data_IF_831424780406
#
_entry.id   IF_831424780406
#
_cell.length_a   1.000
_cell.length_b   1.000
_cell.length_c   1.000
_cell.angle_alpha   90.00
_cell.angle_beta   90.00
_cell.angle_gamma   90.00
#
_symmetry.space_group_name_H-M   'P 1'
#
loop_
_entity.id
_entity.type
_entity.pdbx_description
1 polymer ?
#
# COMPACT_ATOMS: atom_id res chain seq x y z
N UNK A 1 11.16 2.92 -7.03
CA UNK A 1 10.51 1.80 -6.58
C UNK A 1 10.09 0.96 -7.90
N UNK A 2 10.20 -0.31 -7.40
CA UNK A 2 9.99 -1.84 -8.47
C UNK A 2 8.39 -1.62 -8.39
N UNK A 3 7.93 -1.50 -9.45
CA UNK A 3 6.29 -1.48 -9.76
C UNK A 3 5.92 -2.63 -10.38
N UNK A 4 5.17 -3.42 -9.87
CA UNK A 4 4.70 -4.86 -11.11
C UNK A 4 3.28 -4.53 -11.17
N UNK A 5 2.91 -4.89 -12.01
CA UNK A 5 1.41 -5.11 -12.22
C UNK A 5 1.05 -6.78 -12.35
N UNK A 6 0.71 -7.00 -11.36
CA UNK A 6 0.14 -8.40 -11.25
C UNK A 6 -0.51 -8.94 -11.98
N UNK A 7 -1.79 -7.82 -12.00
CA UNK A 7 -3.20 -8.32 -12.76
C UNK A 7 -3.80 -6.94 -13.46
N UNK A 8 -4.71 -7.40 -13.98
CA UNK A 8 -5.30 -6.00 -14.44
C UNK A 8 -5.87 -5.05 -13.29
N UNK A 9 -6.48 -5.51 -12.25
CA UNK A 9 -7.20 -5.23 -11.02
C UNK A 9 -6.00 -5.01 -9.63
N UNK A 10 -4.65 -5.29 -9.72
CA UNK A 10 -3.63 -5.09 -8.78
C UNK A 10 -2.66 -5.09 -9.25
N UNK A 11 -1.30 -3.94 -8.62
CA UNK A 11 -0.07 -3.30 -8.95
C UNK A 11 0.24 -3.97 -7.35
N UNK A 12 1.64 -4.11 -7.59
CA UNK A 12 2.75 -4.07 -6.64
C UNK A 12 3.94 -3.82 -6.26
N UNK A 13 3.98 -2.64 -5.25
CA UNK A 13 4.90 -1.71 -5.46
C UNK A 13 5.36 -1.93 -3.65
N UNK A 14 7.41 -2.30 -4.30
CA UNK A 14 7.98 -2.44 -3.35
C UNK A 14 8.82 -1.32 -3.33
N UNK A 15 8.86 -0.57 -1.95
CA UNK A 15 9.30 0.55 -1.44
C UNK A 15 10.79 0.11 -1.09
N UNK A 16 11.35 0.89 -1.57
CA UNK A 16 13.24 0.76 -1.08
C UNK A 16 13.08 2.05 -0.40
N UNK A 17 14.15 2.02 0.88
CA UNK A 17 14.38 2.91 1.96
C UNK A 17 15.27 3.94 1.53
N UNK A 18 15.55 4.51 0.56
CA UNK A 18 16.73 5.55 -0.01
C UNK A 18 15.75 7.08 0.05
N UNK A 19 16.64 8.00 -0.77
CA UNK A 19 16.25 9.42 -1.15
C UNK A 19 15.80 9.33 -2.46
N UNK A 20 15.24 8.35 -3.12
CA UNK A 20 13.94 8.56 -4.26
C UNK A 20 12.39 7.67 -3.70
N UNK A 21 12.87 7.58 -2.50
CA UNK A 21 11.02 7.90 -1.86
C UNK A 21 9.78 8.25 -2.22
N UNK A 22 10.55 9.64 -2.53
CA UNK A 22 9.91 10.92 -3.17
C UNK A 22 9.13 10.75 -4.54
N UNK A 23 9.89 10.55 -5.40
CA UNK A 23 9.78 10.12 -6.83
C UNK A 23 9.15 9.24 -7.12
N UNK A 24 9.22 7.49 -6.03
CA UNK A 24 8.65 6.84 -6.08
C UNK A 24 7.02 6.43 -5.95
N UNK A 25 6.85 7.35 -4.54
CA UNK A 25 5.40 7.70 -4.19
C UNK A 25 5.04 8.70 -5.52
N UNK A 26 5.39 9.59 -6.02
CA UNK A 26 4.70 10.08 -6.96
C UNK A 26 4.20 9.57 -8.14
N UNK A 27 5.09 8.30 -8.78
CA UNK A 27 4.82 7.57 -9.89
C UNK A 27 3.76 6.82 -9.77
N UNK A 28 3.81 6.13 -8.18
CA UNK A 28 2.59 5.95 -7.82
C UNK A 28 1.24 6.30 -8.14
N UNK A 29 1.57 7.37 -7.58
CA UNK A 29 0.25 8.41 -7.64
C UNK A 29 -0.37 8.38 -9.17
N UNK A 30 0.64 8.84 -10.22
CA UNK A 30 0.13 8.82 -11.27
C UNK A 30 -0.43 7.82 -11.83
N UNK A 31 0.01 6.51 -11.54
CA UNK A 31 -0.50 5.56 -12.28
C UNK A 31 -1.38 4.82 -11.29
N UNK A 32 -1.78 5.15 -10.67
CA UNK A 32 -3.18 4.93 -9.80
C UNK A 32 -4.34 6.01 -10.34
N UNK A 33 -3.78 7.44 -10.56
CA UNK A 33 -4.86 7.71 -11.19
C UNK A 33 -5.02 7.19 -12.41
N UNK A 34 -3.78 7.16 -13.26
CA UNK A 34 -4.64 6.94 -14.80
C UNK A 34 -5.71 5.42 -15.08
N UNK A 35 -5.43 4.36 -13.95
CA UNK A 35 -6.12 3.71 -13.66
C UNK A 35 -6.44 2.87 -12.25
N UNK A 36 -7.79 2.11 -12.27
CA UNK A 36 -8.33 1.87 -10.84
C UNK A 36 -8.00 0.63 -10.78
N UNK A 37 -6.74 0.60 -9.41
CA UNK A 37 -6.03 -0.75 -9.18
C UNK A 37 -5.89 -0.56 -8.09
N UNK A 38 -6.03 -2.33 -7.33
CA UNK A 38 -5.66 -1.99 -6.06
C UNK A 38 -4.57 -2.63 -6.00
N UNK A 39 -3.71 -1.49 -4.61
CA UNK A 39 -2.39 -1.68 -4.30
C UNK A 39 -2.07 -2.22 -3.19
N UNK A 40 -0.96 -3.34 -3.22
CA UNK A 40 0.00 -3.87 -2.32
C UNK A 40 1.39 -3.04 -2.28
N UNK A 41 1.42 -2.27 -0.84
CA UNK A 41 2.75 -1.58 -1.42
C UNK A 41 3.47 -2.45 -0.06
N UNK A 42 4.69 -2.97 -0.40
CA UNK A 42 5.44 -3.56 0.25
C UNK A 42 6.74 -2.84 1.02
N UNK A 43 6.79 -2.79 1.89
CA UNK A 43 7.57 -2.05 3.02
C UNK A 43 8.73 -2.63 3.62
N UNK A 44 8.92 -4.35 2.88
CA UNK A 44 9.72 -4.69 3.27
C UNK A 44 11.39 -3.86 3.53
N UNK A 45 11.99 -3.16 2.97
CA UNK A 45 13.02 -2.24 2.48
C UNK A 45 13.24 -0.94 3.58
N UNK A 46 12.12 -0.76 4.24
CA UNK A 46 12.21 0.20 5.36
C UNK A 46 11.99 0.01 6.50
N UNK A 47 13.48 0.67 7.08
CA UNK A 47 13.31 0.63 8.20
C UNK A 47 12.86 1.66 9.72
N UNK A 48 12.37 2.96 8.78
CA UNK A 48 11.89 3.97 9.61
C UNK A 48 10.86 4.58 8.76
N UNK A 49 9.78 5.30 9.09
CA UNK A 49 8.94 6.47 8.62
C UNK A 49 9.29 7.74 9.65
N UNK A 50 9.05 8.57 8.53
CA UNK A 50 8.68 10.03 8.98
C UNK A 50 7.71 10.64 8.80
N UNK A 51 7.35 12.08 9.27
CA UNK A 51 5.94 12.66 8.93
C UNK A 51 5.62 12.83 7.21
N UNK A 52 6.90 12.94 6.52
CA UNK A 52 6.75 13.13 5.01
C UNK A 52 6.66 12.15 4.25
N UNK A 53 6.76 10.57 5.09
CA UNK A 53 6.50 9.20 4.38
C UNK A 53 5.27 9.19 4.58
N UNK A 54 4.52 9.56 6.29
CA UNK A 54 3.24 8.93 6.55
C UNK A 54 2.47 9.98 6.11
N UNK A 55 2.37 11.10 5.32
CA UNK A 55 1.83 11.97 4.45
C UNK A 55 1.30 11.64 3.06
N UNK A 56 2.58 10.97 2.99
CA UNK A 56 2.23 10.56 1.22
C UNK A 56 1.76 9.53 1.03
N UNK A 57 1.65 8.50 2.49
CA UNK A 57 0.87 7.13 2.86
C UNK A 57 -0.75 7.55 2.87
N UNK A 58 -1.15 8.48 3.64
CA UNK A 58 -2.36 9.49 3.81
C UNK A 58 -2.84 9.62 2.82
N UNK A 59 -1.77 10.47 2.00
CA UNK A 59 -2.55 11.18 0.31
C UNK A 59 -2.74 9.85 -0.26
N UNK A 60 -1.76 8.89 -0.85
CA UNK A 60 -2.02 7.57 -1.20
C UNK A 60 -3.54 6.90 -1.21
N UNK A 61 -3.64 6.88 0.12
CA UNK A 61 -4.79 6.19 0.39
C UNK A 61 -6.28 7.30 0.34
N UNK A 62 -6.08 8.20 0.27
CA UNK A 62 -7.12 8.46 -0.32
C UNK A 62 -7.49 9.08 -1.52
N UNK A 63 -6.45 8.76 -2.50
CA UNK A 63 -6.60 8.79 -3.50
C UNK A 63 -7.24 7.50 -3.58
N UNK A 64 -6.85 6.55 -2.78
CA UNK A 64 -7.15 5.18 -3.56
C UNK A 64 -9.27 5.19 -3.38
N UNK A 65 -9.13 5.65 -2.56
CA UNK A 65 -10.93 5.38 -1.78
C UNK A 65 -11.34 6.28 -2.24
N UNK A 66 -11.30 7.68 -3.51
CA UNK A 66 -11.58 7.98 -4.15
C UNK A 66 -12.33 7.18 -5.59
N UNK A 67 -11.01 6.53 -5.72
CA UNK A 67 -10.94 5.74 -7.18
C UNK A 67 -11.68 4.23 -6.70
N UNK A 68 -12.54 4.06 -5.59
CA UNK A 68 -12.80 2.51 -4.82
C UNK A 68 -11.59 1.69 -4.66
N UNK A 69 -10.46 1.83 -4.56
CA UNK A 69 -9.50 0.55 -4.53
C UNK A 69 -9.24 0.81 -3.12
N UNK A 70 -8.34 -0.31 -2.69
CA UNK A 70 -8.12 -0.85 -1.76
C UNK A 70 -5.94 -0.90 -1.70
N UNK A 71 -6.09 -0.13 -0.54
CA UNK A 71 -4.13 -0.43 -0.51
C UNK A 71 -4.46 -0.94 0.62
N UNK A 72 -3.18 -1.66 0.45
CA UNK A 72 -2.43 -3.08 1.61
C UNK A 72 -1.03 -3.11 1.69
N UNK A 73 -0.57 -2.66 2.82
CA UNK A 73 0.40 -2.37 3.35
C UNK A 73 1.30 -3.60 3.69
N UNK A 74 2.07 -4.42 3.64
CA UNK A 74 2.56 -5.71 3.77
C UNK A 74 4.16 -5.27 4.22
N UNK A 75 4.91 -6.63 4.72
CA UNK A 75 6.26 -6.32 5.14
C UNK A 75 7.21 -5.37 5.76
N UNK A 76 5.88 -5.29 7.09
CA UNK A 76 6.06 -3.91 8.06
C UNK A 76 7.02 -4.35 8.52
N UNK A 77 8.31 -3.44 9.26
CA UNK A 77 9.68 -3.63 10.08
C UNK A 77 8.73 -3.25 11.57
N UNK A 78 9.11 -4.09 12.48
CA UNK A 78 8.79 -4.12 13.78
C UNK A 78 8.70 -2.54 14.30
N UNK A 79 9.99 -1.61 14.04
CA UNK A 79 10.06 -0.28 13.95
C UNK A 79 9.05 0.49 13.68
N UNK A 80 8.90 0.21 12.22
CA UNK A 80 7.83 0.72 11.15
C UNK A 80 6.43 0.69 12.08
N UNK A 81 6.13 -0.49 12.24
CA UNK A 81 4.72 -0.77 12.57
C UNK A 81 4.71 -0.68 14.50
N UNK A 82 5.96 -0.05 15.09
CA UNK A 82 5.43 0.57 16.25
C UNK A 82 5.43 2.36 16.21
N UNK A 83 5.58 2.62 14.89
CA UNK A 83 5.43 4.18 14.85
C UNK A 83 4.24 4.19 13.86
N UNK A 84 3.55 3.28 13.75
CA UNK A 84 1.74 3.04 13.06
C UNK A 84 1.05 2.94 14.49
N UNK A 85 1.88 2.02 15.32
CA UNK A 85 0.85 2.01 16.60
C UNK A 85 0.41 3.25 17.49
N UNK A 86 2.15 4.16 17.95
CA UNK A 86 1.92 5.20 18.62
C UNK A 86 1.11 6.38 17.88
N UNK A 87 1.02 6.22 16.58
CA UNK A 87 0.03 7.15 15.98
C UNK A 87 -1.21 6.83 15.66
N UNK A 88 -1.81 5.56 15.81
CA UNK A 88 -2.83 5.33 15.54
C UNK A 88 -3.13 4.93 14.20
N UNK A 89 -2.09 5.22 13.36
CA UNK A 89 -2.53 4.58 11.57
C UNK A 89 -2.51 3.12 11.59
N UNK A 90 -2.16 2.21 12.79
CA UNK A 90 -2.77 1.18 12.46
C UNK A 90 -3.88 0.80 12.28
N UNK A 91 -4.82 1.86 12.52
CA UNK A 91 -6.10 1.37 12.49
C UNK A 91 -6.84 2.56 11.35
N UNK A 92 -5.62 3.05 10.66
CA UNK A 92 -6.07 3.50 9.60
C UNK A 92 -6.08 2.87 8.04
N UNK A 93 -4.72 1.88 8.31
CA UNK A 93 -4.43 1.35 6.84
C UNK A 93 -4.91 -0.30 6.76
N UNK A 94 -5.11 -1.09 6.12
CA UNK A 94 -4.99 -2.31 5.66
C UNK A 94 -3.45 -2.58 5.74
N UNK A 95 -3.25 -4.09 6.39
CA UNK A 95 -2.06 -4.30 6.68
C UNK A 95 -2.39 -6.24 6.42
N UNK A 96 -1.09 -6.91 6.12
CA UNK A 96 -0.73 -8.14 6.02
C UNK A 96 0.94 -8.37 5.99
N UNK A 97 0.82 -9.58 6.04
CA UNK A 97 2.03 -10.02 6.73
C UNK A 97 3.29 -10.25 5.54
N UNK A 98 2.75 -10.12 4.43
CA UNK A 98 4.16 -10.40 3.35
C UNK A 98 2.92 -10.13 1.69
N UNK A 99 3.13 -9.31 0.86
CA UNK A 99 3.17 -9.94 -0.41
C UNK A 99 1.80 -10.61 -0.87
N UNK A 100 2.53 -12.04 -0.90
CA UNK A 100 1.84 -13.22 -1.20
C UNK A 100 0.33 -13.23 -0.69
N UNK A 101 0.25 -13.12 0.94
CA UNK A 101 -1.30 -12.87 1.80
C UNK A 101 -1.77 -11.60 1.02
N UNK A 102 -1.62 -10.95 1.06
CA UNK A 102 -2.15 -9.18 0.42
C UNK A 102 -2.93 -9.67 -0.71
N UNK A 103 -1.98 -9.96 -1.83
CA UNK A 103 -3.16 -10.37 -2.91
C UNK A 103 -3.95 -11.94 -2.80
N UNK A 104 -3.76 -12.19 -1.89
CA UNK A 104 -4.97 -13.60 -1.89
C UNK A 104 -6.16 -12.35 -0.64
N UNK A 105 -6.40 -11.87 -0.53
CA UNK A 105 -6.98 -11.17 0.72
C UNK A 105 -8.09 -10.06 -0.76
N UNK A 106 -7.09 -9.46 -1.30
CA UNK A 106 -7.50 -8.73 -2.62
C UNK A 106 -8.45 -9.51 -3.79
N UNK A 107 -7.96 -11.11 -3.37
CA UNK A 107 -8.83 -11.47 -4.93
C UNK A 107 -9.48 -12.15 -4.24
N UNK A 108 -9.79 -12.54 -2.92
CA UNK A 108 -10.82 -12.95 -2.39
C UNK A 108 -11.67 -11.81 -2.62
N UNK A 109 -11.34 -10.48 -2.11
CA UNK A 109 -12.55 -9.30 -1.90
C UNK A 109 -13.16 -9.20 -3.57
N UNK A 110 -12.22 -9.50 -4.78
CA UNK A 110 -13.16 -9.02 -5.97
C UNK A 110 -13.57 -10.57 -6.64
N UNK A 111 -12.90 -11.76 -6.19
CA UNK A 111 -13.67 -12.74 -6.60
C UNK A 111 -14.97 -13.06 -6.53
N UNK A 112 -15.90 -12.08 -5.63
CA UNK A 112 -17.07 -12.42 -5.16
C UNK A 112 -17.80 -11.62 -4.71
N UNK A 113 -18.89 -12.44 -4.44
CA UNK A 113 -19.94 -10.91 -3.39
C UNK A 113 -19.22 -10.72 -2.37
N UNK A 114 -18.08 -10.56 -2.30
CA UNK A 114 -17.23 -10.18 -1.06
C UNK A 114 -18.12 -9.64 0.03
N UNK A 115 -18.95 -9.10 -0.36
CA UNK A 115 -19.80 -8.02 0.79
C UNK A 115 -20.89 -9.41 0.94
N UNK A 116 -20.76 -10.61 0.83
CA UNK A 116 -21.71 -11.64 0.86
C UNK A 116 -20.83 -12.56 1.95
N UNK A 117 -19.61 -12.25 2.26
CA UNK A 117 -18.47 -12.84 3.34
C UNK A 117 -19.55 -12.12 4.74
#
# INVERSE_FOLDING_TARGET
MPIEKWSDRITVARVTADSHLSDDFQTLFEQVGAREQDVVLDLAGIRYVNSSHIARLLKLRKQMITHNCRLVLCGVDPQVWGTFMVTGLDKVFEFSDAVPTALATLQLSTSGPAGAA
#
